data_IF_017740075004
#
_entry.id   IF_017740075004
#
_cell.length_a   1.000
_cell.length_b   1.000
_cell.length_c   1.000
_cell.angle_alpha   90.00
_cell.angle_beta   90.00
_cell.angle_gamma   90.00
#
_symmetry.space_group_name_H-M   'P 1'
#
loop_
_entity.id
_entity.type
_entity.pdbx_description
1 polymer ?
#
# COMPACT_ATOMS: atom_id res chain seq x y z
N UNK A 1 -21.93 -5.94 7.88
CA UNK A 1 -21.04 -5.32 8.35
C UNK A 1 -19.78 -6.26 8.89
N UNK A 2 -20.03 -6.87 10.28
CA UNK A 2 -19.32 -7.29 11.19
C UNK A 2 -19.06 -9.10 10.79
N UNK A 3 -19.50 -9.12 9.90
CA UNK A 3 -19.63 -10.87 8.80
C UNK A 3 -18.39 -10.35 7.81
N UNK A 4 -19.07 -9.82 6.85
CA UNK A 4 -18.59 -9.07 5.95
C UNK A 4 -16.72 -8.67 6.35
N UNK A 5 -16.59 -8.53 7.13
CA UNK A 5 -15.06 -7.36 7.95
C UNK A 5 -14.99 -8.38 8.96
N UNK A 6 -14.75 -9.81 8.77
CA UNK A 6 -14.38 -10.38 9.76
C UNK A 6 -14.03 -11.99 8.27
N UNK A 7 -12.50 -11.62 8.11
CA UNK A 7 -11.61 -12.73 7.40
C UNK A 7 -11.58 -14.07 7.76
N UNK A 8 -11.82 -14.68 6.77
CA UNK A 8 -11.46 -16.23 7.00
C UNK A 8 -10.88 -16.83 5.62
N UNK A 9 -9.59 -17.49 6.50
CA UNK A 9 -8.57 -17.84 5.38
C UNK A 9 -9.49 -19.07 4.73
N UNK A 10 -9.46 -18.95 3.27
CA UNK A 10 -9.72 -20.20 2.62
C UNK A 10 -7.80 -20.81 2.74
N UNK A 11 -8.12 -22.34 3.01
CA UNK A 11 -7.62 -23.17 3.45
C UNK A 11 -7.49 -24.33 2.67
N UNK A 12 -7.08 -25.13 2.04
CA UNK A 12 -7.32 -26.82 1.27
C UNK A 12 -7.11 -27.19 3.02
N UNK A 13 -8.15 -28.35 3.05
CA UNK A 13 -8.11 -28.66 4.55
C UNK A 13 -7.65 -30.25 4.57
N UNK A 14 -6.59 -30.76 3.64
CA UNK A 14 -5.74 -31.74 3.46
C UNK A 14 -4.69 -31.34 4.37
N UNK A 15 -4.04 -30.12 4.79
CA UNK A 15 -2.75 -29.70 5.51
C UNK A 15 -3.09 -28.98 7.17
N UNK A 16 -4.00 -29.34 7.40
CA UNK A 16 -4.37 -28.79 9.02
C UNK A 16 -5.43 -28.26 9.52
N UNK A 17 -5.47 -27.77 10.43
CA UNK A 17 -7.09 -26.84 10.90
C UNK A 17 -6.59 -25.14 10.08
N UNK A 18 -7.78 -24.49 9.39
CA UNK A 18 -7.41 -22.70 9.23
C UNK A 18 -7.44 -22.59 10.34
N UNK A 19 -6.04 -21.07 9.98
CA UNK A 19 -6.34 -20.22 11.21
C UNK A 19 -7.96 -19.82 11.62
N UNK A 20 -7.65 -18.99 12.99
CA UNK A 20 -8.87 -18.32 13.64
C UNK A 20 -9.52 -17.55 12.71
N UNK A 21 -10.42 -16.81 12.25
CA UNK A 21 -11.23 -16.03 11.58
C UNK A 21 -10.31 -14.70 12.65
N UNK A 22 -10.08 -13.55 12.12
CA UNK A 22 -9.93 -12.32 12.34
C UNK A 22 -10.54 -10.94 11.95
N UNK A 23 -10.87 -10.18 13.00
CA UNK A 23 -11.18 -8.77 12.52
C UNK A 23 -10.74 -7.85 12.18
N UNK A 24 -11.43 -6.89 10.81
CA UNK A 24 -10.58 -5.99 10.66
C UNK A 24 -11.54 -4.46 10.59
N UNK A 25 -12.43 -4.54 11.33
CA UNK A 25 -12.92 -3.32 12.24
C UNK A 25 -12.61 -3.67 13.80
N UNK A 26 -12.67 -1.94 14.23
CA UNK A 26 -12.47 -2.01 15.65
C UNK A 26 -13.73 -1.56 16.12
N UNK A 27 -14.39 -1.66 17.27
CA UNK A 27 -15.55 -1.36 18.07
C UNK A 27 -14.93 -0.02 18.87
N UNK A 28 -15.47 1.01 19.14
CA UNK A 28 -15.88 2.36 20.15
C UNK A 28 -16.56 2.32 20.75
N UNK A 29 -16.50 3.17 21.81
CA UNK A 29 -17.67 3.53 22.76
C UNK A 29 -19.27 3.99 21.64
N UNK A 30 -19.19 4.69 20.34
CA UNK A 30 -19.85 5.13 19.83
C UNK A 30 -20.02 4.59 18.18
N UNK A 31 -19.23 3.65 18.20
CA UNK A 31 -19.45 3.17 16.86
C UNK A 31 -19.14 2.19 16.47
N UNK A 32 -18.74 1.82 15.10
CA UNK A 32 -17.68 0.78 14.35
C UNK A 32 -16.78 1.65 13.60
N UNK A 33 -15.16 1.90 14.21
CA UNK A 33 -14.36 1.52 12.92
C UNK A 33 -14.52 0.95 12.10
N UNK A 34 -14.24 1.08 10.65
CA UNK A 34 -14.27 0.22 9.46
C UNK A 34 -13.47 0.66 8.21
N UNK A 35 -12.70 -0.38 7.51
CA UNK A 35 -11.77 0.54 6.31
C UNK A 35 -12.21 1.19 5.83
N UNK A 36 -11.71 2.56 5.59
CA UNK A 36 -12.01 3.83 4.60
C UNK A 36 -12.73 3.46 3.42
N UNK A 37 -12.46 2.48 2.89
CA UNK A 37 -12.76 2.48 1.08
C UNK A 37 -13.71 1.47 1.47
N UNK A 38 -14.10 0.94 2.06
CA UNK A 38 -15.34 0.12 2.32
C UNK A 38 -16.63 0.69 2.88
N UNK A 39 -16.08 1.86 4.07
CA UNK A 39 -16.82 2.69 4.69
C UNK A 39 -18.01 3.73 3.47
N UNK A 40 -16.89 4.00 2.99
CA UNK A 40 -17.00 5.31 1.34
C UNK A 40 -18.23 4.31 0.19
N UNK A 41 -17.76 2.84 0.10
CA UNK A 41 -18.57 2.33 -0.57
C UNK A 41 -20.19 2.27 0.09
N UNK A 42 -19.86 1.93 1.50
CA UNK A 42 -21.63 1.09 1.68
C UNK A 42 -22.70 2.76 2.23
N UNK A 43 -21.58 3.42 2.78
CA UNK A 43 -22.37 4.73 3.21
C UNK A 43 -21.60 5.97 2.35
N UNK A 44 -21.45 6.58 1.84
CA UNK A 44 -20.71 7.15 0.79
C UNK A 44 -19.73 8.12 2.03
N UNK A 45 -19.44 9.23 1.75
CA UNK A 45 -18.27 9.84 1.42
C UNK A 45 -18.65 10.15 3.28
N UNK A 46 -17.63 10.59 3.94
CA UNK A 46 -17.23 10.72 5.42
C UNK A 46 -17.97 12.40 5.22
N UNK A 47 -18.58 13.11 6.52
CA UNK A 47 -18.87 14.29 6.71
C UNK A 47 -17.94 15.14 7.13
N UNK A 48 -16.36 14.18 8.06
CA UNK A 48 -15.69 15.12 8.32
C UNK A 48 -13.87 13.84 7.61
N UNK A 49 -12.97 14.88 7.14
CA UNK A 49 -12.03 14.01 6.75
C UNK A 49 -11.04 14.59 7.63
N UNK A 50 -10.40 14.09 9.17
CA UNK A 50 -9.46 14.23 9.89
C UNK A 50 -7.90 13.65 9.21
N UNK A 51 -7.81 13.25 8.21
CA UNK A 51 -6.71 12.62 7.67
C UNK A 51 -5.82 13.75 7.66
N UNK A 52 -4.13 13.90 7.74
CA UNK A 52 -3.29 14.16 7.51
C UNK A 52 -3.13 14.78 6.17
N UNK A 53 -2.56 16.02 5.95
CA UNK A 53 -2.42 16.18 5.15
C UNK A 53 -1.08 16.22 4.13
N UNK A 54 -1.22 15.27 3.60
CA UNK A 54 0.19 14.27 2.72
C UNK A 54 1.14 15.31 2.15
N UNK A 55 2.14 15.00 2.47
CA UNK A 55 3.40 16.36 1.55
C UNK A 55 3.23 15.82 -0.11
N UNK A 56 3.44 16.89 -1.06
CA UNK A 56 3.65 16.62 -2.17
C UNK A 56 5.22 16.16 -2.46
N UNK A 57 5.41 15.83 -3.64
CA UNK A 57 6.49 15.49 -4.60
C UNK A 57 6.62 15.81 -5.33
N UNK A 58 7.93 16.44 -6.32
CA UNK A 58 8.04 17.28 -7.57
C UNK A 58 8.98 15.90 -9.05
N UNK A 59 8.54 14.44 -7.89
CA UNK A 59 9.38 13.36 -8.73
C UNK A 59 8.94 13.59 -9.94
N UNK A 60 9.19 13.38 -11.11
CA UNK A 60 9.03 12.90 -12.14
C UNK A 60 9.33 11.53 -12.74
N UNK A 61 8.31 10.83 -13.75
CA UNK A 61 8.78 9.53 -13.98
C UNK A 61 9.44 9.93 -15.47
N UNK A 62 11.13 9.36 -15.46
CA UNK A 62 11.85 9.27 -16.45
C UNK A 62 11.71 7.53 -17.62
N UNK A 63 10.68 6.67 -17.69
CA UNK A 63 10.73 5.69 -18.16
C UNK A 63 9.47 5.76 -19.16
N UNK A 64 9.69 5.15 -19.94
CA UNK A 64 8.59 5.13 -21.40
C UNK A 64 7.75 3.32 -20.95
N UNK A 65 6.30 3.66 -20.81
CA UNK A 65 5.37 2.62 -20.46
C UNK A 65 4.96 2.11 -21.93
N UNK A 66 5.06 0.70 -21.96
CA UNK A 66 4.36 -0.13 -23.27
C UNK A 66 3.05 -0.16 -23.10
N UNK A 67 2.89 0.19 -24.47
CA UNK A 67 1.21 0.27 -25.11
C UNK A 67 1.47 -1.29 -25.28
N UNK A 68 1.95 -2.26 -26.06
CA UNK A 68 1.85 -2.84 -26.41
C UNK A 68 0.72 -4.55 -25.28
N UNK A 69 1.35 -4.27 -23.98
CA UNK A 69 1.00 -4.49 -23.00
C UNK A 69 0.23 -4.07 -21.88
N UNK A 70 -0.70 -2.99 -22.63
CA UNK A 70 -1.47 -2.12 -21.55
C UNK A 70 -1.28 -1.62 -20.39
N UNK A 71 0.13 -1.35 -20.33
CA UNK A 71 0.53 -0.30 -18.85
C UNK A 71 -0.22 0.55 -18.80
N UNK A 72 -0.03 1.63 -20.31
CA UNK A 72 -0.99 3.05 -19.91
C UNK A 72 -2.47 2.75 -19.88
N UNK A 73 -3.36 1.77 -19.77
CA UNK A 73 -4.81 1.60 -19.46
C UNK A 73 -4.57 1.51 -17.90
N UNK A 74 -3.55 0.53 -17.53
CA UNK A 74 -3.41 0.15 -16.03
C UNK A 74 -3.15 1.14 -15.16
N UNK A 75 -2.24 2.22 -15.78
CA UNK A 75 -2.06 3.82 -15.43
C UNK A 75 -3.08 4.31 -15.16
N UNK A 76 -4.18 4.41 -16.49
CA UNK A 76 -4.98 5.05 -16.26
C UNK A 76 -6.42 4.76 -15.55
N UNK A 77 -6.78 3.91 -15.30
CA UNK A 77 -7.51 3.16 -14.45
C UNK A 77 -6.94 3.35 -12.88
N UNK A 78 -5.86 3.15 -12.66
CA UNK A 78 -5.12 3.26 -11.23
C UNK A 78 -5.65 4.59 -10.78
N UNK A 79 -5.00 5.60 -11.58
CA UNK A 79 -5.63 7.44 -11.09
C UNK A 79 -6.92 7.51 -11.56
N UNK A 80 -7.64 7.10 -12.21
CA UNK A 80 -9.11 7.17 -11.81
C UNK A 80 -10.09 6.93 -10.81
N UNK A 81 -9.54 5.11 -10.18
CA UNK A 81 -9.85 4.90 -8.68
C UNK A 81 -9.18 5.55 -7.85
N UNK A 82 -8.02 5.81 -7.85
CA UNK A 82 -7.84 6.59 -6.51
C UNK A 82 -6.86 5.23 -5.61
N UNK A 83 -7.50 3.95 -5.57
CA UNK A 83 -7.16 2.71 -4.89
C UNK A 83 -7.50 1.85 -5.50
N UNK A 84 -7.27 0.29 -4.57
CA UNK A 84 -7.45 -0.72 -5.33
C UNK A 84 -6.27 -1.51 -5.54
N UNK A 85 -6.83 -3.16 -6.16
CA UNK A 85 -5.31 -3.98 -6.18
C UNK A 85 -5.43 -4.19 -7.77
N UNK A 86 -4.04 -4.51 -8.22
CA UNK A 86 -3.52 -4.38 -9.61
C UNK A 86 -2.83 -5.78 -9.99
N UNK A 87 -4.09 -6.58 -10.27
CA UNK A 87 -3.62 -8.08 -10.34
C UNK A 87 -3.28 -7.98 -12.12
N UNK A 88 -1.87 -8.03 -11.85
CA UNK A 88 -1.14 -7.66 -13.25
C UNK A 88 -0.28 -8.94 -13.34
N UNK A 89 -0.11 -10.40 -14.80
CA UNK A 89 1.04 -11.07 -14.31
C UNK A 89 2.29 -11.13 -14.16
N UNK A 90 3.09 -11.89 -14.12
CA UNK A 90 4.30 -11.64 -14.21
C UNK A 90 5.11 -11.21 -15.26
N UNK A 91 6.42 -10.24 -15.14
CA UNK A 91 6.81 -9.53 -16.63
C UNK A 91 6.16 -8.39 -16.73
N UNK A 92 4.73 -8.40 -16.44
CA UNK A 92 3.84 -7.14 -16.73
C UNK A 92 4.95 -5.60 -16.70
N UNK A 93 5.35 -5.59 -15.41
CA UNK A 93 6.33 -4.34 -15.38
C UNK A 93 5.28 -3.79 -14.24
N UNK A 94 5.03 -4.43 -13.31
CA UNK A 94 3.71 -3.39 -12.32
C UNK A 94 4.98 -2.77 -11.30
N UNK A 95 6.06 -3.25 -11.13
CA UNK A 95 6.99 -2.17 -10.61
C UNK A 95 7.24 -0.49 -11.25
N UNK A 96 7.11 -0.53 -12.28
CA UNK A 96 7.26 0.47 -13.34
C UNK A 96 5.90 0.95 -13.80
N UNK A 97 5.03 0.87 -13.63
CA UNK A 97 3.77 1.38 -13.20
C UNK A 97 3.38 1.89 -12.35
N UNK A 98 3.48 1.17 -10.91
CA UNK A 98 3.43 1.96 -9.60
C UNK A 98 3.93 3.30 -9.45
N UNK A 99 5.17 3.18 -10.08
CA UNK A 99 6.46 4.48 -10.49
C UNK A 99 5.78 5.62 -10.93
N UNK A 100 5.17 5.10 -12.03
CA UNK A 100 4.53 6.03 -12.73
C UNK A 100 3.22 6.65 -11.80
N UNK A 101 2.50 5.75 -12.07
CA UNK A 101 1.62 6.27 -10.77
C UNK A 101 1.40 7.03 -9.74
N UNK A 102 2.41 6.61 -8.96
CA UNK A 102 3.24 7.88 -7.71
C UNK A 102 3.36 8.84 -8.07
N UNK A 103 4.48 8.97 -9.39
CA UNK A 103 4.82 10.32 -9.73
C UNK A 103 3.61 10.87 -10.13
N UNK A 104 2.52 10.48 -11.52
CA UNK A 104 1.40 11.21 -11.77
C UNK A 104 0.67 11.58 -10.22
N UNK A 105 0.36 10.89 -9.32
CA UNK A 105 -0.20 11.51 -8.07
C UNK A 105 0.33 12.73 -7.34
N UNK A 106 1.73 12.49 -7.48
CA UNK A 106 2.34 13.54 -6.83
C UNK A 106 2.69 13.72 -5.29
N UNK A 107 2.73 12.55 -4.58
CA UNK A 107 2.55 12.79 -3.06
C UNK A 107 3.77 11.66 -2.47
N UNK A 108 4.06 11.92 -1.12
CA UNK A 108 5.19 11.05 -0.74
C UNK A 108 4.87 9.57 -0.55
N UNK A 109 5.36 8.92 -1.53
CA UNK A 109 5.14 7.29 -1.33
C UNK A 109 5.53 5.91 -0.29
N UNK A 110 5.17 5.55 0.28
CA UNK A 110 5.69 4.44 0.83
C UNK A 110 5.12 3.15 0.04
N UNK A 111 6.05 2.20 -0.12
CA UNK A 111 6.38 0.76 -0.89
C UNK A 111 6.65 0.11 0.10
N UNK A 112 5.80 -0.80 0.67
CA UNK A 112 5.41 -1.93 1.61
C UNK A 112 6.10 -3.69 0.79
N UNK A 113 6.89 -3.95 1.41
CA UNK A 113 8.04 -5.11 0.95
C UNK A 113 8.08 -6.06 1.89
N UNK A 114 7.50 -7.29 1.31
CA UNK A 114 8.10 -8.51 2.34
C UNK A 114 9.62 -9.20 2.97
N UNK A 115 10.23 -8.50 1.65
CA UNK A 115 12.01 -9.51 1.76
C UNK A 115 13.11 -8.50 1.09
N UNK A 116 13.62 -8.60 1.66
CA UNK A 116 14.77 -7.33 1.44
C UNK A 116 15.42 -7.43 -0.21
N UNK A 117 15.55 -8.32 -0.67
CA UNK A 117 15.89 -8.52 -2.15
C UNK A 117 14.88 -7.26 -3.26
N UNK A 118 13.65 -7.97 -2.34
CA UNK A 118 12.23 -6.55 -3.05
C UNK A 118 12.66 -5.30 -2.63
N UNK A 119 13.19 -4.89 -1.74
CA UNK A 119 13.31 -3.57 -1.06
C UNK A 119 14.60 -3.24 -1.87
N UNK A 120 15.92 -3.62 -2.13
CA UNK A 120 17.07 -3.22 -3.21
C UNK A 120 16.61 -3.80 -5.07
N UNK A 121 15.66 -4.28 -5.33
CA UNK A 121 15.14 -4.07 -6.53
C UNK A 121 14.09 -2.88 -6.49
N UNK A 122 13.36 -2.44 -5.56
CA UNK A 122 12.25 -1.47 -5.51
C UNK A 122 13.18 -0.35 -5.84
N UNK A 123 14.51 0.15 -5.34
CA UNK A 123 15.24 1.07 -4.84
C UNK A 123 15.71 1.47 -6.07
N UNK A 124 16.95 0.48 -6.79
CA UNK A 124 17.25 0.13 -8.23
C UNK A 124 16.13 0.79 -8.99
N UNK A 125 15.03 0.12 -8.94
CA UNK A 125 13.72 1.18 -10.36
C UNK A 125 13.42 2.49 -9.90
N UNK A 126 13.32 2.74 -8.90
CA UNK A 126 13.46 4.47 -8.39
C UNK A 126 14.44 4.77 -9.09
N UNK A 127 15.97 4.83 -8.60
CA UNK A 127 16.99 5.10 -8.59
C UNK A 127 16.67 5.49 -10.78
N UNK A 128 16.15 4.30 -11.23
CA UNK A 128 16.60 4.43 -12.83
C UNK A 128 15.66 5.25 -13.29
N UNK A 129 14.26 5.26 -12.82
CA UNK A 129 12.81 5.87 -13.47
C UNK A 129 12.34 6.95 -12.84
N UNK A 130 13.20 7.29 -11.52
CA UNK A 130 12.76 8.72 -10.87
C UNK A 130 13.96 9.25 -10.18
N UNK A 131 15.02 9.77 -11.55
CA UNK A 131 15.95 10.30 -10.75
C UNK A 131 16.07 11.73 -10.21
N UNK A 132 16.89 11.86 -9.17
CA UNK A 132 16.71 12.76 -8.16
C UNK A 132 16.30 12.68 -7.15
N UNK A 133 14.89 11.61 -7.30
CA UNK A 133 14.13 11.07 -6.12
C UNK A 133 14.90 11.10 -4.97
N UNK A 134 14.72 11.50 -3.80
CA UNK A 134 15.16 10.59 -2.36
C UNK A 134 14.58 9.54 -2.04
N UNK A 135 15.01 8.66 -1.51
CA UNK A 135 14.55 7.21 -1.17
C UNK A 135 15.28 6.81 0.71
N UNK A 136 13.85 6.98 1.79
CA UNK A 136 14.62 6.02 2.47
C UNK A 136 14.21 5.09 3.16
N UNK A 137 14.37 4.56 4.15
CA UNK A 137 13.87 2.64 4.62
C UNK A 137 13.21 3.00 5.91
N UNK A 138 12.26 2.34 6.00
CA UNK A 138 11.80 1.97 7.49
C UNK A 138 12.06 0.36 7.81
N UNK A 139 12.64 -0.28 8.43
CA UNK A 139 13.95 -1.39 8.42
C UNK A 139 14.30 -1.70 9.98
N UNK A 140 13.90 -2.55 10.67
CA UNK A 140 14.32 -2.64 12.06
C UNK A 140 14.66 -1.16 12.32
N UNK A 141 15.84 -0.69 13.19
CA UNK A 141 15.90 0.51 13.82
C UNK A 141 15.85 2.05 13.05
N UNK A 142 15.91 1.80 11.82
CA UNK A 142 16.12 2.89 10.60
C UNK A 142 14.43 3.33 10.78
N UNK A 143 13.84 4.24 10.59
CA UNK A 143 13.10 5.42 10.16
C UNK A 143 13.09 6.72 9.37
N UNK A 144 13.65 6.48 8.27
CA UNK A 144 13.68 7.49 7.17
C UNK A 144 12.23 7.80 6.39
N UNK A 145 11.27 8.70 7.33
CA UNK A 145 10.16 8.88 6.55
C UNK A 145 10.24 10.04 5.93
N UNK A 146 11.26 11.03 5.98
CA UNK A 146 11.27 12.44 5.37
C UNK A 146 11.80 12.23 3.40
N UNK A 147 11.39 11.14 2.96
CA UNK A 147 12.16 10.95 1.59
C UNK A 147 10.66 10.99 0.42
N UNK A 148 10.97 11.67 -0.77
CA UNK A 148 9.74 10.98 -1.64
C UNK A 148 9.25 9.98 -1.63
N UNK A 149 10.04 8.59 -1.73
CA UNK A 149 10.16 7.10 -1.56
C UNK A 149 10.52 6.75 -0.40
N UNK A 150 9.44 6.18 0.25
CA UNK A 150 10.15 5.25 1.70
C UNK A 150 9.58 3.94 1.37
N UNK A 151 10.72 3.54 1.43
CA UNK A 151 10.77 1.31 1.39
C UNK A 151 10.95 0.91 2.39
N UNK A 152 9.25 0.20 3.10
CA UNK A 152 8.89 -0.06 4.63
C UNK A 152 9.30 -1.80 4.43
N UNK A 153 9.75 -2.24 5.15
CA UNK A 153 9.64 -3.76 5.63
C UNK A 153 8.03 -4.03 6.30
N UNK A 154 7.27 -5.40 5.51
CA UNK A 154 6.61 -5.71 6.26
C UNK A 154 6.44 -6.19 7.98
N UNK A 155 7.49 -6.67 8.03
CA UNK A 155 7.99 -7.23 9.10
C UNK A 155 8.02 -5.98 10.07
N UNK A 156 8.82 -4.93 10.02
CA UNK A 156 8.88 -3.74 10.71
C UNK A 156 8.33 -3.14 11.29
N UNK A 157 6.74 -3.02 10.47
CA UNK A 157 5.37 -2.13 10.21
C UNK A 157 4.64 -3.20 11.39
N UNK A 158 4.82 -4.36 11.00
CA UNK A 158 4.18 -5.42 11.73
C UNK A 158 4.45 -5.44 13.49
N UNK A 159 5.47 -5.77 13.88
CA UNK A 159 6.32 -6.06 14.83
C UNK A 159 6.59 -4.83 15.86
N UNK A 160 6.90 -3.70 15.39
CA UNK A 160 7.07 -2.68 15.83
C UNK A 160 6.15 -1.18 16.14
N UNK A 161 6.43 -0.75 17.63
CA UNK A 161 5.07 0.54 17.50
C UNK A 161 5.57 1.51 17.04
N UNK A 162 5.01 2.41 16.17
CA UNK A 162 4.92 3.38 15.98
C UNK A 162 4.06 4.57 15.89
N UNK A 163 4.29 5.56 16.09
CA UNK A 163 3.71 7.18 16.32
C UNK A 163 2.54 7.11 15.06
N UNK A 164 1.39 7.42 15.30
CA UNK A 164 0.38 7.91 14.03
C UNK A 164 1.46 8.93 13.25
N UNK A 165 1.80 9.72 13.73
CA UNK A 165 2.65 11.08 12.81
C UNK A 165 3.74 10.46 12.27
N UNK A 166 4.54 9.50 12.84
CA UNK A 166 5.58 8.87 11.56
C UNK A 166 5.15 8.46 10.62
N UNK A 167 3.60 8.61 9.80
CA UNK A 167 3.85 8.10 8.76
C UNK A 167 2.86 9.49 8.14
N UNK A 168 2.13 10.45 8.95
CA UNK A 168 1.36 11.37 8.24
C UNK A 168 1.71 12.10 6.77
N UNK A 169 3.08 12.54 6.39
CA UNK A 169 3.39 12.57 5.47
C UNK A 169 3.23 12.03 4.16
N UNK A 170 2.89 10.66 4.45
CA UNK A 170 2.57 9.50 3.03
C UNK A 170 0.90 9.88 3.01
N UNK A 171 1.44 9.76 1.70
CA UNK A 171 -0.06 10.03 0.84
C UNK A 171 -0.37 9.15 -0.22
N UNK A 172 0.51 8.30 -0.44
CA UNK A 172 0.41 7.35 -1.82
C UNK A 172 1.23 6.01 -0.98
N UNK A 173 0.06 4.88 -0.75
CA UNK A 173 1.01 3.70 -0.09
C UNK A 173 0.84 2.59 -1.27
N UNK A 174 2.11 1.91 -1.46
CA UNK A 174 1.92 0.85 -2.83
C UNK A 174 2.48 -0.67 -1.91
N UNK A 175 1.62 -1.26 -1.84
CA UNK A 175 2.11 -2.60 -1.16
C UNK A 175 2.33 -3.57 -2.06
N UNK A 176 3.66 -4.17 -2.55
CA UNK A 176 4.11 -5.36 -3.31
C UNK A 176 3.79 -6.55 -2.49
N UNK A 177 3.32 -7.56 -3.77
CA UNK A 177 2.77 -8.70 -3.18
C UNK A 177 1.79 -8.87 -2.30
N UNK A 178 0.77 -8.33 -2.64
CA UNK A 178 -0.46 -7.73 -1.70
C UNK A 178 -1.25 -8.88 -0.86
N UNK A 179 -1.08 -9.83 -1.19
CA UNK A 179 -1.21 -11.24 -1.29
C UNK A 179 -1.02 -11.56 0.59
N UNK A 180 0.08 -11.25 0.67
CA UNK A 180 0.78 -11.35 2.11
C UNK A 180 0.59 -10.51 3.02
N UNK A 181 -0.31 -9.64 2.55
CA UNK A 181 -0.65 -8.74 3.76
C UNK A 181 -1.98 -8.98 4.56
N UNK A 182 -3.06 -10.16 3.82
CA UNK A 182 -4.12 -10.98 4.10
C UNK A 182 -3.75 -11.56 5.50
N UNK A 183 -2.99 -11.26 6.09
CA UNK A 183 -2.67 -12.23 7.21
C UNK A 183 -2.90 -11.36 7.99
N UNK A 184 -3.05 -11.84 9.23
CA UNK A 184 -4.01 -10.98 10.74
C UNK A 184 -2.63 -9.95 10.83
N UNK A 185 -1.41 -10.43 11.51
CA UNK A 185 -0.29 -9.64 11.74
C UNK A 185 0.35 -8.62 10.97
N UNK A 186 0.42 -8.76 9.55
CA UNK A 186 0.62 -7.91 8.78
C UNK A 186 -0.92 -6.68 7.96
N UNK A 187 -1.96 -7.20 8.26
CA UNK A 187 -3.04 -6.36 8.21
C UNK A 187 -3.23 -4.84 9.25
N UNK A 188 -2.70 -5.75 10.42
CA UNK A 188 -2.56 -4.51 11.08
C UNK A 188 -1.57 -3.63 11.19
N UNK A 189 -0.68 -3.55 10.71
CA UNK A 189 0.52 -2.54 9.99
C UNK A 189 0.03 -1.63 9.09
N UNK A 190 -1.42 -1.84 8.83
CA UNK A 190 -1.56 -0.81 7.90
C UNK A 190 -2.59 0.21 8.21
N UNK A 191 -3.23 0.01 9.67
CA UNK A 191 -3.75 0.95 10.58
C UNK A 191 -2.56 1.82 10.87
N UNK A 192 -1.40 1.95 11.42
CA UNK A 192 -0.74 2.47 11.12
C UNK A 192 -0.65 4.27 10.31
N UNK A 193 -1.27 3.83 9.42
CA UNK A 193 -0.76 4.42 7.73
C UNK A 193 -2.29 4.78 7.29
N UNK A 194 -2.38 6.17 7.31
CA UNK A 194 -3.48 7.04 6.67
C UNK A 194 -3.38 7.72 5.45
N UNK A 195 -3.38 6.86 4.11
CA UNK A 195 -2.80 7.61 3.03
C UNK A 195 -4.08 7.61 2.33
N UNK A 196 -3.70 9.13 1.72
CA UNK A 196 -4.89 9.14 0.57
C UNK A 196 -5.20 8.32 -0.71
N UNK A 197 -3.98 7.34 -0.95
CA UNK A 197 -4.19 6.56 -2.23
C UNK A 197 -3.59 5.23 -1.69
N UNK A 198 -4.20 4.33 -2.09
CA UNK A 198 -3.50 2.67 -1.45
C UNK A 198 -3.89 1.70 -3.16
N UNK A 199 -2.69 1.31 -3.24
CA UNK A 199 -2.13 0.19 -4.43
C UNK A 199 -2.16 -1.25 -3.83
N UNK A 200 -2.78 -2.35 -3.88
CA UNK A 200 -1.97 -3.55 -3.50
C UNK A 200 -1.22 -4.07 -4.94
N UNK A 201 -0.31 -4.62 -5.19
CA UNK A 201 0.51 -5.61 -6.60
C UNK A 201 -0.31 -6.59 -6.24
N UNK A 202 -0.49 -7.50 -7.23
CA UNK A 202 -0.34 -9.09 -6.75
C UNK A 202 -0.18 -9.26 -8.51
N UNK A 203 0.55 -10.83 -8.64
CA UNK A 203 0.48 -11.22 -10.07
C UNK A 203 -0.51 -12.60 -9.84
N UNK A 204 -1.34 -12.76 -9.30
CA UNK A 204 -2.57 -13.41 -8.94
C UNK A 204 -3.74 -13.04 -8.47
#
# INVERSE_FOLDING_TARGET
IKKELTVRAVVNTEFGFPPPPFKVFRKTKTGLCVPRFYGEEKFGKAKEDRRPKPVKISCKFNGKLRDETHQNDALAAALKSGHGVLSLPCGFGKTTVSLAIACKLGYRTMIVVHKEFLANQWKERIQQFCPGASIGVVQQNKLETDCDFVIAMLQSLSLKEYSFNDFDTIGTLIVDEAHHICAKVFSQSLFKICPKHIFGLSAT
#
